data_IF_249565805406
#
_entry.id   IF_249565805406
#
_cell.length_a   1.000
_cell.length_b   1.000
_cell.length_c   1.000
_cell.angle_alpha   90.00
_cell.angle_beta   90.00
_cell.angle_gamma   90.00
#
_symmetry.space_group_name_H-M   'P 1'
#
loop_
_entity.id
_entity.type
_entity.pdbx_description
1 polymer ?
#
# COMPACT_ATOMS: atom_id res chain seq x y z
N UNK A 1 1.28 -17.88 -7.60
CA UNK A 1 1.82 -16.94 -7.28
C UNK A 1 1.95 -16.25 -6.02
N UNK A 2 3.18 -15.62 -5.27
CA UNK A 2 3.21 -15.53 -4.08
C UNK A 2 2.54 -14.30 -3.53
N UNK A 3 2.26 -13.82 -2.42
CA UNK A 3 1.81 -12.35 -2.44
C UNK A 3 2.77 -11.47 -2.20
N UNK A 4 4.11 -12.10 -1.96
CA UNK A 4 5.28 -11.41 -2.03
C UNK A 4 5.69 -10.51 -3.08
N UNK A 5 5.45 -11.60 -4.03
CA UNK A 5 5.78 -11.15 -5.58
C UNK A 5 4.67 -10.27 -6.03
N UNK A 6 3.38 -10.56 -5.73
CA UNK A 6 2.21 -9.03 -6.15
C UNK A 6 2.59 -8.28 -5.37
N UNK A 7 3.17 -7.95 -4.13
CA UNK A 7 2.99 -6.60 -3.16
C UNK A 7 4.01 -6.00 -4.11
N UNK A 8 5.75 -7.06 -4.48
CA UNK A 8 6.53 -6.52 -5.60
C UNK A 8 5.67 -5.78 -6.96
N UNK A 9 5.66 -6.16 -7.32
CA UNK A 9 4.93 -5.87 -8.58
C UNK A 9 3.97 -4.44 -8.46
N UNK A 10 3.49 -4.41 -7.43
CA UNK A 10 2.60 -3.10 -6.74
C UNK A 10 3.25 -2.23 -6.67
N UNK A 11 4.75 -2.34 -5.84
CA UNK A 11 5.04 -1.35 -5.34
C UNK A 11 6.13 -0.96 -6.73
N UNK A 12 6.52 -1.53 -7.20
CA UNK A 12 7.09 -0.98 -8.64
C UNK A 12 6.28 -0.23 -9.80
N UNK A 13 4.79 -0.92 -9.97
CA UNK A 13 3.80 0.00 -10.72
C UNK A 13 3.52 1.22 -10.41
N UNK A 14 3.58 1.21 -9.08
CA UNK A 14 3.85 2.94 -8.26
C UNK A 14 4.81 3.40 -8.81
N UNK A 15 5.56 3.48 -8.02
CA UNK A 15 7.19 3.78 -8.20
C UNK A 15 7.71 4.58 -9.92
N UNK A 16 7.20 3.25 -11.01
CA UNK A 16 7.68 3.75 -11.93
C UNK A 16 5.82 4.55 -13.03
N UNK A 17 5.25 5.24 -12.29
CA UNK A 17 4.27 6.05 -12.44
C UNK A 17 2.91 5.09 -13.61
N UNK A 18 2.59 3.85 -12.93
CA UNK A 18 1.35 3.32 -13.79
C UNK A 18 -0.01 3.39 -13.63
N UNK A 19 0.67 3.83 -11.63
CA UNK A 19 -1.02 4.34 -11.51
C UNK A 19 -0.86 6.12 -11.41
N UNK A 20 -1.94 6.85 -11.53
CA UNK A 20 -1.57 8.46 -11.57
C UNK A 20 -1.50 8.55 -10.55
N UNK A 21 -0.63 9.98 -10.50
CA UNK A 21 -0.21 10.35 -9.24
C UNK A 21 -0.36 11.35 -9.19
N UNK A 22 -1.33 12.22 -8.57
CA UNK A 22 -2.35 13.43 -8.99
C UNK A 22 -1.15 14.78 -7.87
N UNK A 23 -0.56 14.59 -6.51
CA UNK A 23 -0.15 15.40 -6.07
C UNK A 23 1.45 15.04 -5.90
N UNK A 24 2.00 16.35 -5.58
CA UNK A 24 3.54 16.25 -5.53
C UNK A 24 3.94 15.41 -4.23
N UNK A 25 3.37 15.40 -3.39
CA UNK A 25 3.51 14.46 -2.21
C UNK A 25 3.48 13.05 -2.93
N UNK A 26 2.36 12.56 -3.33
CA UNK A 26 2.24 11.00 -4.11
C UNK A 26 3.60 10.65 -4.79
N UNK A 27 3.42 12.04 -4.93
CA UNK A 27 5.49 11.54 -6.24
C UNK A 27 6.35 11.00 -5.33
N UNK A 28 6.68 12.35 -4.67
CA UNK A 28 7.74 12.28 -3.33
C UNK A 28 7.35 10.93 -2.82
N UNK A 29 6.14 10.77 -1.99
CA UNK A 29 5.86 9.56 -1.44
C UNK A 29 6.18 8.11 -1.97
N UNK A 30 5.97 8.12 -3.63
CA UNK A 30 6.51 7.09 -4.44
C UNK A 30 7.53 6.28 -4.32
N UNK A 31 8.16 7.38 -4.11
CA UNK A 31 10.05 6.68 -4.32
C UNK A 31 10.23 6.42 -2.61
N UNK A 32 9.43 6.24 -1.55
CA UNK A 32 9.93 5.95 -0.50
C UNK A 32 8.91 4.75 -0.17
N UNK A 33 7.74 4.19 -0.81
CA UNK A 33 6.79 3.01 -0.63
C UNK A 33 7.66 1.72 -0.68
N UNK A 34 7.37 1.12 0.36
CA UNK A 34 7.42 0.02 0.51
C UNK A 34 5.76 -1.26 1.01
N UNK A 35 5.97 -1.92 -0.02
CA UNK A 35 4.76 -2.94 0.49
C UNK A 35 5.19 -4.16 0.51
N UNK A 36 4.74 -4.76 1.73
CA UNK A 36 5.45 -5.98 2.27
C UNK A 36 4.52 -7.22 2.80
N UNK A 37 4.59 -8.23 2.64
CA UNK A 37 4.08 -9.89 2.49
C UNK A 37 4.65 -9.85 4.68
N UNK A 38 3.03 -10.04 5.05
CA UNK A 38 3.12 -10.24 6.58
C UNK A 38 2.52 -12.06 7.09
N UNK A 39 2.33 -12.07 6.17
CA UNK A 39 1.50 -13.65 6.07
C UNK A 39 2.36 -14.72 6.17
N UNK A 40 2.49 -16.03 7.49
CA UNK A 40 2.95 -16.75 7.55
C UNK A 40 3.24 -17.69 6.12
N UNK A 41 2.59 -17.61 5.56
CA UNK A 41 2.26 -18.72 3.98
C UNK A 41 2.57 -17.30 2.94
N UNK A 42 3.43 -17.88 2.40
CA UNK A 42 3.02 -16.63 0.90
C UNK A 42 2.76 -16.92 -0.38
N UNK A 43 1.89 -18.12 -0.36
CA UNK A 43 1.27 -18.45 -1.60
C UNK A 43 -0.42 -17.70 -1.43
N UNK A 44 -0.54 -17.11 -2.44
CA UNK A 44 -2.00 -16.49 -2.58
C UNK A 44 -3.34 -17.51 -2.31
N UNK A 45 -2.45 -18.95 -2.68
CA UNK A 45 -4.21 -19.87 -2.79
C UNK A 45 -4.26 -20.58 -1.32
N UNK A 46 -3.08 -20.74 -0.08
CA UNK A 46 -2.77 -20.87 0.91
C UNK A 46 -2.12 -19.88 2.28
N UNK A 47 -3.73 -19.79 2.94
CA UNK A 47 -3.95 -19.08 4.30
C UNK A 47 -3.74 -17.73 4.05
N UNK A 48 -4.45 -17.18 4.91
CA UNK A 48 -5.07 -16.12 4.93
C UNK A 48 -3.87 -14.97 4.57
N UNK A 49 -3.70 -14.24 3.56
CA UNK A 49 -2.48 -13.12 3.35
C UNK A 49 -2.81 -11.72 4.44
N UNK A 50 -1.68 -11.13 4.96
CA UNK A 50 -1.18 -9.98 5.40
C UNK A 50 -0.88 -8.99 4.59
N UNK A 51 -1.10 -7.95 4.57
CA UNK A 51 -0.03 -6.88 3.82
C UNK A 51 -0.32 -5.69 3.87
N UNK A 52 1.36 -4.98 4.39
CA UNK A 52 1.81 -3.66 5.07
C UNK A 52 2.02 -3.26 3.55
N UNK A 53 1.42 -1.66 4.13
CA UNK A 53 1.61 -0.62 2.47
C UNK A 53 2.41 0.71 3.84
N UNK A 54 3.41 0.95 3.47
CA UNK A 54 4.97 1.74 4.43
C UNK A 54 5.09 2.84 3.32
N UNK A 55 5.32 4.11 3.98
CA UNK A 55 6.03 5.70 3.49
C UNK A 55 6.50 5.45 4.51
N UNK A 56 7.93 6.09 4.90
CA UNK A 56 8.66 6.20 5.93
C UNK A 56 7.81 5.27 7.28
N UNK A 57 7.63 5.93 8.60
CA UNK A 57 7.22 5.34 9.39
C UNK A 57 6.10 5.46 9.47
N UNK A 58 5.32 6.50 8.21
CA UNK A 58 3.60 5.73 8.64
C UNK A 58 3.29 4.14 7.58
N UNK A 59 2.21 3.46 8.40
CA UNK A 59 1.99 2.42 7.47
C UNK A 59 0.68 1.61 8.00
N UNK A 60 -0.18 1.40 6.77
CA UNK A 60 -1.14 0.76 6.91
C UNK A 60 -1.11 -0.93 6.89
N UNK A 61 -1.81 -1.74 7.60
CA UNK A 61 -1.59 -3.42 7.58
C UNK A 61 -3.19 -3.29 7.57
N UNK A 62 -3.21 -4.18 5.89
CA UNK A 62 -4.71 -5.60 6.01
C UNK A 62 -4.57 -6.47 5.85
N UNK A 63 -5.57 -7.53 6.51
CA UNK A 63 -5.93 -8.95 6.67
C UNK A 63 -6.79 -9.03 5.54
N UNK A 64 -6.50 -10.32 4.64
CA UNK A 64 -7.34 -10.27 3.52
C UNK A 64 -7.70 -11.88 3.88
N UNK A 65 -9.28 -12.68 3.81
CA UNK A 65 -9.38 -13.80 3.95
C UNK A 65 -9.22 -14.54 2.81
N UNK A 66 -8.64 -15.85 2.30
CA UNK A 66 -8.85 -16.31 1.16
C UNK A 66 -9.99 -16.80 0.69
N UNK A 67 -11.05 -16.43 1.11
CA UNK A 67 -12.58 -16.88 0.60
C UNK A 67 -12.72 -15.73 -0.69
N UNK A 68 -12.15 -14.69 -0.32
CA UNK A 68 -12.28 -13.50 -0.93
C UNK A 68 -11.89 -13.58 -2.82
N UNK A 69 -13.16 -13.56 -3.42
CA UNK A 69 -12.92 -13.82 -5.14
C UNK A 69 -12.05 -12.63 -5.65
N UNK A 70 -11.35 -13.15 -6.24
CA UNK A 70 -10.15 -11.93 -7.10
C UNK A 70 -9.09 -11.76 -6.15
N UNK A 71 -9.14 -12.10 -5.41
CA UNK A 71 -7.68 -11.42 -4.11
C UNK A 71 -6.87 -10.78 -4.41
N UNK A 72 -6.17 -11.10 -5.80
CA UNK A 72 -4.91 -9.91 -6.16
C UNK A 72 -5.44 -8.81 -6.48
N UNK A 73 -6.24 -8.86 -7.06
CA UNK A 73 -7.22 -7.24 -7.55
C UNK A 73 -7.35 -6.66 -6.62
N UNK A 74 -8.15 -7.13 -5.42
CA UNK A 74 -8.10 -6.66 -4.55
C UNK A 74 -7.38 -6.10 -3.58
N UNK A 75 -6.30 -6.73 -2.96
CA UNK A 75 -4.85 -6.46 -2.70
C UNK A 75 -4.31 -5.20 -3.57
N UNK A 76 -4.36 -5.33 -4.42
CA UNK A 76 -3.88 -4.30 -5.74
C UNK A 76 -4.96 -2.70 -5.16
N UNK A 77 -5.95 -3.22 -5.55
CA UNK A 77 -7.20 -1.88 -4.89
C UNK A 77 -6.77 -1.52 -3.53
N UNK A 78 -6.74 -2.10 -2.38
CA UNK A 78 -6.66 -1.68 -1.34
C UNK A 78 -5.02 -1.22 -0.88
N UNK A 79 -4.27 -1.93 -1.55
CA UNK A 79 -2.63 -0.96 -1.89
C UNK A 79 -2.60 0.30 -1.98
N UNK A 80 -3.37 0.61 -3.21
CA UNK A 80 -3.00 1.77 -4.39
C UNK A 80 -4.09 2.53 -3.08
N UNK A 81 -5.11 2.59 -2.27
CA UNK A 81 -6.20 3.29 -1.40
C UNK A 81 -5.24 3.77 -0.25
N UNK A 82 -4.50 2.60 0.35
CA UNK A 82 -3.67 2.66 1.51
C UNK A 82 -2.82 3.37 1.36
N UNK A 83 -1.84 3.18 0.22
CA UNK A 83 -0.16 4.75 -0.21
C UNK A 83 -1.53 5.81 -0.73
N UNK A 84 -2.54 6.13 -1.08
CA UNK A 84 -3.31 7.88 -1.19
C UNK A 84 -3.59 8.29 0.23
N UNK A 85 -4.23 7.20 0.81
CA UNK A 85 -4.27 7.52 2.70
C UNK A 85 -3.09 8.42 3.22
N UNK A 86 -2.07 7.30 3.04
CA UNK A 86 -1.09 7.89 3.57
C UNK A 86 -0.22 8.69 3.05
N UNK A 87 -0.40 9.14 1.66
CA UNK A 87 0.27 10.34 1.21
C UNK A 87 -1.04 11.72 1.37
N UNK A 88 -1.88 11.54 1.80
CA UNK A 88 -2.67 12.49 2.62
C UNK A 88 -2.74 13.32 3.77
N UNK A 89 -2.19 11.83 4.49
CA UNK A 89 -1.74 11.93 5.88
C UNK A 89 -0.43 12.93 6.29
N UNK A 90 0.60 12.18 4.96
CA UNK A 90 2.27 12.93 4.95
C UNK A 90 1.51 14.92 5.11
N UNK A 91 1.14 15.23 3.90
CA UNK A 91 0.41 16.04 3.61
C UNK A 91 0.23 16.87 4.64
N UNK A 92 -1.14 16.17 4.98
CA UNK A 92 -1.33 17.03 6.73
C UNK A 92 -0.31 17.45 7.53
N UNK A 93 0.46 16.10 7.81
CA UNK A 93 1.96 17.03 8.71
C UNK A 93 2.70 17.90 8.33
N UNK A 94 2.88 17.80 7.00
CA UNK A 94 3.93 18.73 6.53
C UNK A 94 3.51 19.92 6.40
N UNK A 95 2.32 19.92 6.17
CA UNK A 95 1.66 21.81 5.81
C UNK A 95 0.68 22.25 7.17
N UNK A 96 1.56 21.20 8.35
CA UNK A 96 1.48 21.75 9.79
C UNK A 96 -0.12 22.04 10.56
N UNK A 97 -0.85 20.93 10.27
CA UNK A 97 -1.91 20.64 11.17
C UNK A 97 -2.26 21.00 12.30
N UNK A 98 -2.63 22.45 12.18
CA UNK A 98 -3.43 23.32 12.82
C UNK A 98 -4.82 22.42 13.49
N UNK A 99 -4.35 21.78 14.31
CA UNK A 99 -5.67 21.49 14.84
C UNK A 99 -5.78 22.56 16.33
N UNK A 100 -6.55 23.25 16.15
CA UNK A 100 -7.33 24.16 17.67
C UNK A 100 -6.34 24.86 18.34
N UNK A 101 -6.33 26.07 18.10
CA UNK A 101 -6.25 26.72 19.11
C UNK A 101 -7.19 26.99 19.89
#
# INVERSE_FOLDING_TARGET
MKVSELCGMIEESIKSGRYPLETDTQKKCAGLLKVTSKAAFDDLRSGDAAVEVRVGDIYVATNFSQNMQHLPGVIEMDVVDSFKLICRKVERIDTGLKIGR
#
